data_IF_694458615388
#
_entry.id   IF_694458615388
#
_cell.length_a   1.000
_cell.length_b   1.000
_cell.length_c   1.000
_cell.angle_alpha   90.00
_cell.angle_beta   90.00
_cell.angle_gamma   90.00
#
_symmetry.space_group_name_H-M   'P 1'
#
loop_
_entity.id
_entity.type
_entity.pdbx_description
1 polymer ?
#
# COMPACT_ATOMS: atom_id res chain seq x y z
N UNK A 1 25.88 14.44 25.63
CA UNK A 1 26.11 14.77 24.48
C UNK A 1 25.21 14.56 23.82
N UNK A 2 24.28 15.48 23.08
CA UNK A 2 23.27 14.95 21.97
C UNK A 2 23.60 14.81 21.11
N UNK A 3 23.16 13.00 20.68
CA UNK A 3 23.05 12.65 18.86
C UNK A 3 22.12 13.38 18.40
N UNK A 4 22.49 14.07 17.44
CA UNK A 4 21.48 14.66 16.76
C UNK A 4 20.66 13.62 15.59
N UNK A 5 19.44 13.24 16.20
CA UNK A 5 18.55 12.24 15.24
C UNK A 5 18.36 12.18 14.10
N UNK A 6 18.86 11.62 12.70
CA UNK A 6 18.88 12.11 11.63
C UNK A 6 17.36 12.39 11.05
N UNK A 7 17.17 13.92 10.63
CA UNK A 7 16.40 14.22 9.56
C UNK A 7 15.46 12.96 8.98
N UNK A 8 14.29 12.53 9.41
CA UNK A 8 13.18 11.73 9.00
C UNK A 8 12.94 12.28 7.54
N UNK A 9 13.42 11.83 6.60
CA UNK A 9 12.80 12.18 5.49
C UNK A 9 11.78 11.11 5.66
N UNK A 10 10.81 12.15 5.23
CA UNK A 10 9.03 11.60 5.22
C UNK A 10 8.99 11.74 3.35
N UNK A 11 9.10 10.43 3.12
CA UNK A 11 8.64 10.42 1.59
C UNK A 11 7.75 10.41 1.56
N UNK A 12 6.84 11.63 0.93
CA UNK A 12 5.80 12.06 0.53
C UNK A 12 4.89 10.86 -0.57
N UNK A 13 3.95 10.18 0.49
CA UNK A 13 3.20 9.20 -0.20
C UNK A 13 2.01 10.16 -0.76
N UNK A 14 1.90 10.58 -2.19
CA UNK A 14 0.68 10.93 -2.65
C UNK A 14 -0.26 10.05 -2.20
N UNK A 15 -1.12 10.18 -0.71
CA UNK A 15 -2.13 9.46 -1.01
C UNK A 15 -3.35 10.37 -2.39
N UNK A 16 -4.27 9.88 -2.52
CA UNK A 16 -5.28 10.49 -3.57
C UNK A 16 -6.51 11.11 -2.73
N UNK A 17 -7.07 12.51 -3.56
CA UNK A 17 -7.60 13.36 -2.70
C UNK A 17 -9.07 12.34 -2.23
N UNK A 18 -9.64 12.88 -1.05
CA UNK A 18 -10.77 11.98 -0.46
C UNK A 18 -10.31 10.84 -0.15
N UNK A 19 -9.09 9.78 0.21
CA UNK A 19 -9.02 8.93 1.05
C UNK A 19 -9.07 9.33 2.37
N UNK A 20 -9.26 7.87 3.31
CA UNK A 20 -9.29 8.10 4.68
C UNK A 20 -9.84 9.50 5.49
N UNK A 21 -10.76 10.30 4.94
CA UNK A 21 -11.45 11.28 5.26
C UNK A 21 -12.93 10.73 5.99
N UNK A 22 -13.51 10.08 4.97
CA UNK A 22 -14.86 9.70 5.44
C UNK A 22 -15.27 8.33 4.85
N UNK A 23 -14.80 7.53 4.84
CA UNK A 23 -14.27 6.06 4.43
C UNK A 23 -13.42 4.81 5.32
N UNK A 24 -13.89 3.90 5.65
CA UNK A 24 -13.98 3.10 6.21
C UNK A 24 -11.98 2.79 5.44
N UNK A 25 -10.65 2.85 5.93
CA UNK A 25 -9.55 2.67 5.60
C UNK A 25 -9.31 1.29 6.33
N UNK A 26 -8.58 0.50 5.20
CA UNK A 26 -8.19 -0.51 5.85
C UNK A 26 -6.84 -0.65 5.55
N UNK A 27 -5.51 -1.09 6.36
CA UNK A 27 -4.07 -1.27 6.29
C UNK A 27 -3.73 -2.80 6.05
N UNK A 28 -3.66 -3.41 4.66
CA UNK A 28 -2.97 -5.13 4.74
C UNK A 28 -2.03 -5.40 4.34
N UNK A 29 -0.98 -5.74 5.03
CA UNK A 29 0.23 -6.06 4.53
C UNK A 29 0.68 -7.36 4.19
N UNK A 30 1.02 -7.28 3.28
CA UNK A 30 1.14 -8.42 2.02
C UNK A 30 2.17 -8.90 1.98
N UNK A 31 2.50 -10.52 1.81
CA UNK A 31 3.99 -11.00 1.28
C UNK A 31 3.69 -12.34 0.61
N UNK A 32 3.63 -12.53 -0.88
CA UNK A 32 3.40 -13.03 -1.68
C UNK A 32 2.08 -13.89 -1.43
N UNK A 33 0.78 -13.21 -1.47
CA UNK A 33 -0.32 -13.66 -0.92
C UNK A 33 -1.53 -13.43 -2.22
N UNK A 34 -1.35 -13.79 -3.45
CA UNK A 34 -1.87 -13.80 -4.68
C UNK A 34 -3.00 -14.42 -4.69
N UNK A 35 -2.79 -15.66 -3.93
CA UNK A 35 -4.08 -16.71 -4.18
C UNK A 35 -5.17 -16.18 -3.10
N UNK A 36 -4.83 -15.41 -1.90
CA UNK A 36 -5.79 -15.15 -1.18
C UNK A 36 -6.51 -13.78 -1.05
N UNK A 37 -5.57 -12.88 -1.66
CA UNK A 37 -5.57 -11.54 -1.29
C UNK A 37 -7.22 -10.53 -1.91
N UNK A 38 -7.12 -11.27 -3.50
CA UNK A 38 -8.37 -10.86 -3.72
C UNK A 38 -9.48 -11.04 -3.54
N UNK A 39 -9.83 -12.59 -2.91
CA UNK A 39 -11.08 -12.45 -1.77
C UNK A 39 -11.12 -11.59 -0.45
N UNK A 40 -10.14 -11.33 0.44
CA UNK A 40 -9.83 -9.95 0.82
C UNK A 40 -10.48 -8.24 0.71
N UNK A 41 -9.69 -8.40 -0.38
CA UNK A 41 -10.04 -7.04 -1.48
C UNK A 41 -11.43 -6.43 -2.05
N UNK A 42 -11.56 -8.13 -2.22
CA UNK A 42 -13.07 -7.92 -2.85
C UNK A 42 -14.40 -7.09 -2.12
N UNK A 43 -14.56 -8.08 -0.97
CA UNK A 43 -15.76 -7.24 -0.07
C UNK A 43 -15.30 -5.99 0.41
N UNK A 44 -14.11 -5.21 0.68
CA UNK A 44 -13.75 -3.78 1.15
C UNK A 44 -14.01 -2.86 0.12
N UNK A 45 -13.39 -2.96 -1.11
CA UNK A 45 -13.49 -2.33 -2.30
C UNK A 45 -14.72 -2.11 -2.48
N UNK A 46 -15.73 -3.35 -2.90
CA UNK A 46 -17.18 -3.33 -3.31
C UNK A 46 -18.00 -2.86 -2.30
N UNK A 47 -17.60 -2.50 -1.26
CA UNK A 47 -18.61 -1.40 -0.29
C UNK A 47 -17.79 -0.28 -0.24
N UNK A 48 -17.16 0.38 -0.95
CA UNK A 48 -16.75 1.86 -1.19
C UNK A 48 -15.26 2.22 -0.32
N UNK A 49 -14.54 0.98 0.51
CA UNK A 49 -13.38 1.42 1.30
C UNK A 49 -12.42 1.68 0.71
N UNK A 50 -11.86 2.80 1.56
CA UNK A 50 -10.48 3.24 0.85
C UNK A 50 -9.56 1.49 1.00
N UNK A 51 -8.93 1.32 0.62
CA UNK A 51 -8.12 -0.10 0.93
C UNK A 51 -6.40 0.35 0.18
N UNK A 52 -5.54 0.28 1.61
CA UNK A 52 -3.76 0.09 1.35
C UNK A 52 -3.25 -1.36 1.45
N UNK A 53 -2.82 -1.29 0.72
CA UNK A 53 -1.89 -2.85 0.72
C UNK A 53 -0.49 -2.47 0.76
N UNK A 54 0.28 -2.36 1.74
CA UNK A 54 1.51 -2.79 2.53
C UNK A 54 1.77 -3.89 1.54
N UNK A 55 2.70 -3.87 0.26
CA UNK A 55 3.24 -5.22 -0.07
C UNK A 55 4.55 -5.37 -0.21
N UNK A 56 5.53 -5.99 1.01
CA UNK A 56 6.22 -6.49 1.36
C UNK A 56 7.45 -7.41 0.80
N UNK A 57 8.22 -7.10 0.00
CA UNK A 57 9.15 -7.50 -1.04
C UNK A 57 8.42 -8.44 -1.83
N UNK A 58 7.44 -8.34 -2.12
CA UNK A 58 5.99 -8.96 -2.99
C UNK A 58 7.04 -9.77 -4.67
N UNK A 59 7.19 -10.85 -4.94
CA UNK A 59 7.56 -11.40 -6.26
C UNK A 59 6.66 -12.40 -7.08
N UNK A 60 5.32 -12.61 -6.46
CA UNK A 60 4.85 -13.04 -7.18
C UNK A 60 3.44 -11.96 -8.07
N UNK A 61 2.25 -12.13 -8.14
CA UNK A 61 1.02 -11.45 -8.70
C UNK A 61 0.10 -10.87 -7.97
N UNK A 62 0.82 -10.58 -6.49
CA UNK A 62 0.18 -9.60 -5.43
C UNK A 62 -0.16 -8.49 -5.66
N UNK A 63 1.34 -7.71 -6.07
CA UNK A 63 0.80 -6.06 -6.86
C UNK A 63 0.11 -5.85 -7.71
N UNK A 64 0.10 -6.53 -8.63
CA UNK A 64 -0.44 -6.28 -9.88
C UNK A 64 -2.39 -6.78 -9.62
N UNK A 65 -2.44 -8.11 -8.80
CA UNK A 65 -3.95 -7.96 -8.46
C UNK A 65 -4.51 -6.98 -7.29
N UNK A 66 -4.05 -6.63 -6.82
CA UNK A 66 -3.99 -5.53 -5.40
C UNK A 66 -4.72 -4.25 -6.34
N UNK A 67 -3.68 -3.72 -7.90
CA UNK A 67 -4.03 -2.44 -7.97
C UNK A 67 -4.93 -2.83 -8.86
N UNK A 68 -5.52 -4.29 -9.81
CA UNK A 68 -6.45 -4.83 -10.41
C UNK A 68 -7.74 -4.51 -9.76
N UNK A 69 -8.03 -4.53 -8.60
CA UNK A 69 -8.81 -5.03 -7.59
C UNK A 69 -9.25 -2.98 -6.68
N UNK A 70 -8.89 -2.45 -7.45
CA UNK A 70 -9.03 -0.93 -7.07
C UNK A 70 -8.39 -0.10 -5.77
N UNK A 71 -7.65 -1.38 -5.08
CA UNK A 71 -6.94 -0.67 -3.99
C UNK A 71 -5.23 0.03 -4.04
N UNK A 72 -4.82 0.88 -3.31
CA UNK A 72 -3.79 1.24 -2.97
C UNK A 72 -2.27 0.33 -3.22
N UNK A 73 -1.55 0.46 -3.76
CA UNK A 73 -0.17 -0.23 -2.95
C UNK A 73 1.00 0.52 -2.63
N UNK A 74 1.75 0.73 -1.52
CA UNK A 74 2.62 0.76 -1.44
C UNK A 74 3.85 -0.46 -1.41
N UNK A 75 4.72 -0.49 -2.51
CA UNK A 75 5.51 -1.47 -2.73
C UNK A 75 6.86 -1.42 -1.90
N UNK A 76 7.27 -2.02 -1.22
CA UNK A 76 8.34 -2.22 -0.28
C UNK A 76 9.41 -3.25 -0.64
N UNK A 77 9.95 -2.93 -1.23
CA UNK A 77 11.54 -3.67 -1.28
C UNK A 77 12.59 -4.32 -0.61
N UNK A 78 13.23 -5.34 -0.73
CA UNK A 78 14.65 -5.39 0.42
C UNK A 78 15.37 -4.79 -1.13
N UNK A 79 16.33 -3.33 -0.97
CA UNK A 79 17.18 -2.89 -1.96
C UNK A 79 18.68 -3.54 -1.41
N UNK A 80 19.42 -3.18 -2.15
CA UNK A 80 21.14 -3.89 -1.74
C UNK A 80 21.45 -3.12 -0.14
N UNK A 81 22.04 -4.30 0.49
CA UNK A 81 22.68 -4.41 1.76
C UNK A 81 21.53 -4.00 2.59
N UNK A 82 20.50 -5.03 2.51
CA UNK A 82 19.37 -5.05 3.75
C UNK A 82 18.59 -3.63 4.17
N UNK A 83 19.09 -3.00 3.34
CA UNK A 83 18.05 -1.53 2.57
C UNK A 83 16.31 -1.84 2.74
N UNK A 84 15.67 -1.31 2.99
CA UNK A 84 14.25 -1.50 2.96
C UNK A 84 14.00 0.16 1.66
N UNK A 85 13.44 -0.27 0.92
CA UNK A 85 12.81 1.12 -0.43
C UNK A 85 11.57 0.94 -0.37
N UNK A 86 10.33 1.68 0.11
CA UNK A 86 9.25 1.74 -0.57
C UNK A 86 8.90 3.03 -1.76
N UNK A 87 7.81 2.56 -2.50
CA UNK A 87 7.42 3.11 -2.81
C UNK A 87 5.94 3.12 -3.44
N UNK A 88 4.96 4.40 -3.91
CA UNK A 88 4.05 4.19 -4.06
C UNK A 88 3.56 3.62 -5.69
N UNK A 89 2.79 2.35 -6.13
CA UNK A 89 2.73 1.74 -7.04
C UNK A 89 1.63 2.55 -7.86
N UNK A 90 0.31 3.01 -7.26
CA UNK A 90 -0.69 3.06 -7.75
C UNK A 90 -1.91 3.31 -6.57
N UNK A 91 -3.17 3.66 -7.16
CA UNK A 91 -4.55 3.67 -6.33
C UNK A 91 -5.16 4.44 -6.95
N UNK A 92 -6.67 3.82 -7.36
CA UNK A 92 -7.67 4.33 -8.03
C UNK A 92 -8.53 5.33 -7.26
N UNK A 93 -8.69 6.79 -8.06
CA UNK A 93 -9.29 7.96 -7.14
C UNK A 93 -10.80 7.19 -7.31
N UNK A 94 -11.20 6.81 -6.27
CA UNK A 94 -12.56 6.89 -6.34
C UNK A 94 -13.57 7.98 -6.66
N UNK A 95 -14.74 8.37 -7.65
CA UNK A 95 -15.31 9.65 -7.49
C UNK A 95 -16.18 9.58 -6.25
N UNK A 96 -16.35 10.56 -5.73
CA UNK A 96 -16.58 11.59 -4.70
C UNK A 96 -18.17 10.78 -4.66
#
# INVERSE_FOLDING_TARGET
>A
MNVASPSRKTHDVSIPAGWGVDRLSCGNPARNEADRLTACLKPLVGQGADVLVVANNCTDATIALTLASGAAVIDCTIAERGRWRCAVVGGSQHPA
#
